data_IF_793608954063
#
_entry.id   IF_793608954063
#
_cell.length_a   1.000
_cell.length_b   1.000
_cell.length_c   1.000
_cell.angle_alpha   90.00
_cell.angle_beta   90.00
_cell.angle_gamma   90.00
#
_symmetry.space_group_name_H-M   'P 1'
#
loop_
_entity.id
_entity.type
_entity.pdbx_description
1 polymer ?
#
# COMPACT_ATOMS: atom_id res chain seq x y z
N UNK A 1 28.26 -20.35 9.96
CA UNK A 1 27.02 -19.90 10.38
C UNK A 1 26.28 -19.52 9.23
N UNK A 2 25.59 -20.24 8.14
CA UNK A 2 24.74 -19.76 7.43
C UNK A 2 24.00 -18.66 7.55
N UNK A 3 23.66 -17.62 6.64
CA UNK A 3 22.70 -16.64 7.03
C UNK A 3 21.38 -16.97 7.54
N UNK A 4 20.21 -16.34 7.59
CA UNK A 4 18.82 -16.62 7.41
C UNK A 4 18.70 -16.35 6.19
N UNK A 5 17.55 -17.61 5.55
CA UNK A 5 17.10 -17.40 4.02
C UNK A 5 16.56 -16.06 3.45
N UNK A 6 16.49 -14.95 4.57
CA UNK A 6 15.75 -13.40 4.48
C UNK A 6 17.18 -12.82 4.22
N UNK A 7 18.44 -13.44 4.58
CA UNK A 7 19.81 -12.48 4.62
C UNK A 7 20.18 -13.03 3.26
N UNK A 8 20.07 -14.07 2.49
CA UNK A 8 20.52 -14.84 1.38
C UNK A 8 20.10 -14.29 -0.07
N UNK A 9 18.58 -13.27 -0.04
CA UNK A 9 17.99 -12.78 -1.12
C UNK A 9 19.38 -11.90 -2.15
N UNK A 10 18.96 -12.03 -3.47
CA UNK A 10 19.50 -11.15 -4.33
C UNK A 10 19.14 -9.47 -4.17
N UNK A 11 19.76 -9.20 -4.83
CA UNK A 11 20.56 -7.51 -4.64
C UNK A 11 18.58 -7.00 -4.95
N UNK A 12 18.23 -6.52 -4.38
CA UNK A 12 16.79 -5.88 -4.72
C UNK A 12 16.25 -5.23 -6.11
N UNK A 13 17.40 -4.83 -6.36
CA UNK A 13 17.69 -3.83 -7.75
C UNK A 13 17.90 -4.54 -8.83
N UNK A 14 18.34 -5.97 -8.96
CA UNK A 14 18.46 -6.68 -9.78
C UNK A 14 17.02 -7.00 -11.22
N UNK A 15 18.51 -6.40 -12.12
CA UNK A 15 17.34 -6.69 -13.07
C UNK A 15 16.25 -5.30 -13.70
N UNK A 16 17.05 -4.47 -13.01
CA UNK A 16 16.52 -2.63 -12.76
C UNK A 16 16.98 -1.92 -14.17
N UNK A 17 18.10 -2.42 -14.58
CA UNK A 17 18.97 -2.10 -15.98
C UNK A 17 18.22 -2.81 -17.58
N UNK A 18 17.39 -3.73 -17.29
CA UNK A 18 17.15 -4.39 -17.87
C UNK A 18 15.02 -3.68 -18.44
N UNK A 19 14.58 -2.55 -17.53
CA UNK A 19 13.70 -1.79 -17.71
C UNK A 19 13.96 -0.53 -18.26
N UNK A 20 12.98 -0.56 -19.46
CA UNK A 20 13.39 0.82 -20.31
C UNK A 20 12.60 2.09 -19.99
N UNK A 21 12.93 2.37 -18.65
CA UNK A 21 12.52 3.15 -17.87
C UNK A 21 11.84 4.54 -18.50
N UNK A 22 12.65 5.09 -19.78
CA UNK A 22 12.56 6.19 -20.26
C UNK A 22 11.28 6.11 -21.32
N UNK A 23 11.06 4.74 -21.65
CA UNK A 23 9.77 4.52 -22.56
C UNK A 23 8.55 4.76 -22.05
N UNK A 24 8.62 3.98 -20.68
CA UNK A 24 7.40 3.48 -19.91
C UNK A 24 6.80 5.29 -19.44
N UNK A 25 5.31 4.92 -19.58
CA UNK A 25 4.55 6.36 -19.06
C UNK A 25 5.10 6.86 -17.77
N UNK A 26 5.22 7.73 -17.55
CA UNK A 26 5.82 8.40 -15.94
C UNK A 26 7.25 7.88 -15.86
N UNK A 27 7.78 6.84 -16.89
CA UNK A 27 8.89 6.04 -16.04
C UNK A 27 10.44 6.82 -16.18
N UNK A 28 10.55 8.11 -16.81
CA UNK A 28 11.95 8.78 -16.69
C UNK A 28 12.09 9.42 -15.19
N UNK A 29 13.48 8.86 -14.86
CA UNK A 29 14.21 9.03 -13.44
C UNK A 29 13.65 8.05 -12.43
N UNK A 30 12.73 7.02 -12.67
CA UNK A 30 12.64 5.83 -11.91
C UNK A 30 13.41 5.62 -11.35
N UNK A 31 14.81 4.75 -12.50
CA UNK A 31 15.53 3.86 -12.30
C UNK A 31 16.52 4.35 -11.15
N UNK A 32 16.65 5.52 -11.63
CA UNK A 32 17.58 6.53 -10.68
C UNK A 32 17.14 6.62 -9.40
N UNK A 33 15.56 6.96 -8.85
CA UNK A 33 15.57 7.01 -7.56
C UNK A 33 15.03 6.27 -6.99
N UNK A 34 15.05 4.81 -7.63
CA UNK A 34 15.41 3.36 -6.94
C UNK A 34 16.45 3.39 -6.25
N UNK A 35 17.38 3.03 -7.08
CA UNK A 35 18.75 3.41 -6.17
C UNK A 35 19.32 3.97 -5.47
N UNK A 36 19.29 4.93 -5.20
CA UNK A 36 19.33 6.17 -4.18
C UNK A 36 18.45 6.08 -3.11
N UNK A 37 17.51 5.23 -3.01
CA UNK A 37 16.55 4.90 -1.97
C UNK A 37 17.00 3.83 -2.09
N UNK A 38 17.77 2.79 -2.25
CA UNK A 38 18.45 1.35 -2.24
C UNK A 38 19.63 1.95 -0.94
N UNK A 39 20.25 2.90 -1.56
CA UNK A 39 21.69 3.36 -0.62
C UNK A 39 20.75 3.81 0.84
N UNK A 40 19.51 4.18 1.41
CA UNK A 40 19.32 5.08 2.12
C UNK A 40 18.76 6.28 2.40
N UNK A 41 18.71 6.96 0.67
CA UNK A 41 18.25 8.40 0.80
C UNK A 41 16.47 8.58 0.66
N UNK A 42 16.40 9.09 1.53
CA UNK A 42 15.36 9.16 1.96
C UNK A 42 14.21 10.52 1.75
N UNK A 43 15.08 11.44 0.44
CA UNK A 43 14.55 12.27 -0.28
C UNK A 43 14.47 11.96 -1.52
N UNK A 44 15.05 10.72 -1.87
CA UNK A 44 15.08 9.95 -3.06
C UNK A 44 13.78 9.33 -3.16
N UNK A 45 13.09 8.55 -1.51
CA UNK A 45 12.17 7.78 -1.53
C UNK A 45 10.65 9.09 -1.77
N UNK A 46 11.40 10.16 -1.38
CA UNK A 46 10.03 11.29 -1.26
C UNK A 46 9.83 11.28 -2.49
N UNK A 47 10.88 11.20 -3.36
CA UNK A 47 10.30 11.54 -5.11
C UNK A 47 10.19 10.98 -5.42
N UNK A 48 10.41 9.31 -5.27
CA UNK A 48 9.58 8.17 -5.89
C UNK A 48 8.42 8.11 -5.38
N UNK A 49 7.74 8.14 -4.25
CA UNK A 49 6.65 8.60 -3.83
C UNK A 49 5.84 9.13 -4.72
N UNK A 50 6.31 10.90 -4.91
CA UNK A 50 5.65 11.48 -5.52
C UNK A 50 5.23 11.50 -6.84
N UNK A 51 6.46 10.92 -7.43
CA UNK A 51 6.53 10.08 -8.92
C UNK A 51 5.53 9.00 -9.08
N UNK A 52 5.28 8.06 -8.64
CA UNK A 52 4.66 6.97 -8.32
C UNK A 52 3.36 7.42 -8.00
N UNK A 53 2.56 7.90 -7.15
CA UNK A 53 1.84 8.33 -6.54
C UNK A 53 1.27 9.43 -6.25
N UNK A 54 1.43 9.95 -7.17
CA UNK A 54 1.06 11.60 -7.46
C UNK A 54 -0.90 11.79 -7.56
N UNK A 55 -1.08 12.03 -6.74
CA UNK A 55 -2.58 12.42 -5.80
C UNK A 55 -3.39 11.57 -5.88
N UNK A 56 -2.89 9.87 -5.46
CA UNK A 56 -3.66 9.13 -5.85
C UNK A 56 -3.73 8.09 -7.38
N UNK A 57 -2.73 8.52 -8.13
CA UNK A 57 -2.91 8.05 -9.68
C UNK A 57 -1.32 7.39 -9.75
N UNK A 58 -1.66 6.30 -10.61
CA UNK A 58 -0.75 5.43 -10.82
C UNK A 58 -0.59 5.22 -12.30
N UNK A 59 0.67 4.70 -12.54
CA UNK A 59 0.92 5.01 -14.10
C UNK A 59 1.79 3.47 -14.48
N UNK A 60 2.03 3.49 -15.49
CA UNK A 60 2.93 2.15 -16.31
C UNK A 60 4.14 2.09 -15.33
N UNK A 61 5.03 3.28 -15.12
CA UNK A 61 5.96 3.27 -14.28
C UNK A 61 5.90 2.33 -12.85
N UNK A 62 4.74 3.14 -12.29
CA UNK A 62 4.11 2.46 -11.10
C UNK A 62 4.16 1.19 -10.89
N UNK A 63 3.51 0.47 -11.61
CA UNK A 63 3.20 -0.92 -11.92
C UNK A 63 4.78 -1.86 -12.43
N UNK A 64 5.59 -1.14 -13.00
CA UNK A 64 6.85 -2.00 -13.12
C UNK A 64 7.82 -1.50 -12.00
N UNK A 65 7.75 -0.51 -11.38
CA UNK A 65 8.34 -0.38 -10.07
C UNK A 65 8.10 -1.25 -8.57
N UNK A 66 6.87 -1.67 -8.58
CA UNK A 66 6.32 -2.28 -8.05
C UNK A 66 7.34 -3.67 -7.26
N UNK A 67 7.99 -4.35 -8.19
CA UNK A 67 8.59 -5.74 -7.78
C UNK A 67 9.95 -5.32 -7.05
N UNK A 68 10.43 -4.22 -7.65
CA UNK A 68 11.58 -3.63 -7.16
C UNK A 68 10.70 -2.51 -5.79
N UNK A 69 10.17 -2.03 -5.46
CA UNK A 69 9.68 -1.33 -4.43
C UNK A 69 9.69 -2.46 -2.94
N UNK A 70 9.12 -3.64 -3.43
CA UNK A 70 8.74 -4.92 -2.48
C UNK A 70 10.02 -5.53 -2.52
N UNK A 71 11.18 -5.55 -3.16
CA UNK A 71 12.56 -5.78 -3.35
C UNK A 71 13.39 -5.08 -1.64
N UNK A 72 13.30 -4.31 -2.22
CA UNK A 72 13.65 -2.74 -0.93
C UNK A 72 12.68 -2.77 0.42
N UNK A 73 11.54 -3.33 0.33
CA UNK A 73 10.90 -3.17 1.51
C UNK A 73 11.19 -4.50 2.03
N UNK A 74 11.63 -6.15 1.51
CA UNK A 74 11.72 -6.91 2.23
C UNK A 74 13.35 -6.90 2.31
N UNK A 75 14.61 -5.92 2.17
CA UNK A 75 16.26 -6.58 2.25
C UNK A 75 16.09 -5.82 3.79
N UNK A 76 17.10 -6.34 4.00
CA UNK A 76 17.46 -6.34 5.86
C UNK A 76 18.72 -5.39 5.74
N UNK A 77 19.02 -5.28 3.68
CA UNK A 77 20.16 -4.42 3.69
C UNK A 77 19.76 -2.97 3.26
N UNK A 78 18.61 -2.34 3.02
CA UNK A 78 17.71 -1.01 3.03
C UNK A 78 17.45 -0.48 4.76
N UNK A 79 18.13 0.69 5.01
CA UNK A 79 17.60 1.40 6.00
C UNK A 79 16.15 0.97 6.58
N UNK A 80 16.14 0.48 7.92
CA UNK A 80 14.36 0.38 8.27
C UNK A 80 13.43 1.81 8.22
N UNK A 81 13.98 2.78 8.21
CA UNK A 81 13.59 4.06 7.93
C UNK A 81 12.96 4.02 6.46
N UNK A 82 13.92 3.58 5.68
CA UNK A 82 13.51 4.06 4.07
C UNK A 82 12.84 2.75 4.10
N UNK A 83 13.22 1.51 4.30
CA UNK A 83 12.11 0.53 4.05
C UNK A 83 10.58 0.49 4.83
N UNK A 84 10.37 1.37 5.95
CA UNK A 84 9.47 1.56 6.06
C UNK A 84 8.41 2.16 5.21
N UNK A 85 8.80 3.51 5.05
CA UNK A 85 8.20 4.66 3.33
C UNK A 85 7.85 3.65 2.14
N UNK A 86 9.55 2.79 1.98
CA UNK A 86 9.01 1.66 1.07
C UNK A 86 7.46 1.11 0.52
N UNK A 87 6.93 0.79 2.35
CA UNK A 87 6.14 -0.33 2.32
C UNK A 87 4.66 0.06 2.34
N UNK A 88 4.89 1.42 3.20
CA UNK A 88 3.73 2.24 3.00
C UNK A 88 3.67 3.15 1.40
N UNK A 89 4.58 3.36 0.61
CA UNK A 89 4.27 3.58 -0.78
C UNK A 89 3.54 2.07 -1.76
N UNK A 90 4.16 0.97 -1.14
CA UNK A 90 3.73 0.08 -1.65
C UNK A 90 2.28 -0.26 -1.30
N UNK A 91 1.77 -0.61 -0.54
CA UNK A 91 0.37 -0.06 0.38
C UNK A 91 -0.39 0.98 -0.41
N UNK A 92 -0.08 2.01 -0.23
CA UNK A 92 -1.06 3.50 -0.70
C UNK A 92 -0.79 3.36 -2.35
N UNK A 93 -0.06 2.55 -3.13
CA UNK A 93 -0.21 2.27 -4.78
C UNK A 93 -0.91 1.29 -5.28
N UNK A 94 -1.47 0.13 -4.05
CA UNK A 94 -2.28 -0.96 -4.36
C UNK A 94 -3.61 -0.03 -4.23
N UNK A 95 -3.96 0.58 -3.07
CA UNK A 95 -5.21 1.26 -3.03
C UNK A 95 -5.23 2.64 -3.47
N UNK A 96 -4.58 3.08 -4.84
CA UNK A 96 -4.58 4.10 -5.68
C UNK A 96 -6.05 4.11 -6.04
N UNK A 97 -6.65 5.33 -6.33
CA UNK A 97 -7.89 5.35 -6.93
C UNK A 97 -8.12 6.27 -8.60
N UNK A 98 -6.98 6.90 -8.74
CA UNK A 98 -6.41 7.27 -10.09
C UNK A 98 -5.36 6.52 -10.94
N UNK A 99 -5.62 6.62 -12.23
CA UNK A 99 -4.68 6.37 -13.02
C UNK A 99 -4.70 6.59 -14.23
N UNK A 100 -3.53 6.07 -15.32
CA UNK A 100 -3.40 7.34 -16.54
C UNK A 100 -4.06 6.31 -17.83
N UNK A 101 -4.69 6.89 -18.47
CA UNK A 101 -4.76 6.11 -19.78
C UNK A 101 -4.18 6.34 -21.04
N UNK A 102 -3.91 5.40 -22.43
CA UNK A 102 -2.95 5.19 -23.05
C UNK A 102 -2.60 6.52 -24.44
N UNK A 103 -3.50 7.63 -23.82
CA UNK A 103 -3.88 9.22 -24.56
C UNK A 103 -2.74 9.87 -23.18
N UNK A 104 -2.69 9.29 -22.28
CA UNK A 104 -2.11 9.88 -20.91
C UNK A 104 -3.27 10.84 -19.90
N UNK A 105 -4.37 10.97 -20.62
CA UNK A 105 -5.59 11.35 -19.39
C UNK A 105 -5.43 10.87 -18.13
N UNK A 106 -6.10 11.54 -17.42
CA UNK A 106 -6.60 10.73 -15.94
C UNK A 106 -7.68 9.94 -15.78
N UNK A 107 -7.45 9.10 -15.06
CA UNK A 107 -9.39 8.66 -14.90
C UNK A 107 -9.23 8.30 -13.77
N UNK A 108 -10.19 7.92 -12.65
CA UNK A 108 -10.73 7.79 -11.59
C UNK A 108 -11.62 6.57 -11.72
N UNK A 109 -11.61 5.51 -10.41
CA UNK A 109 -12.60 4.74 -10.24
C UNK A 109 -13.77 5.20 -10.04
N UNK A 110 -14.47 4.42 -10.68
CA UNK A 110 -16.09 4.85 -10.67
C UNK A 110 -16.89 4.03 -10.22
N UNK A 111 -18.03 3.87 -10.08
CA UNK A 111 -18.95 2.91 -8.79
C UNK A 111 -20.37 3.36 -9.43
N UNK A 112 -21.28 2.29 -9.47
CA UNK A 112 -22.53 2.22 -9.96
C UNK A 112 -22.57 2.31 -8.61
N UNK A 113 -24.56 2.73 -8.43
CA UNK A 113 -25.63 2.15 -7.12
C UNK A 113 -25.54 1.42 -6.82
N UNK A 114 -24.81 0.20 -7.62
CA UNK A 114 -24.86 -1.58 -6.85
C UNK A 114 -23.12 -1.60 -6.32
N UNK A 115 -22.59 -0.72 -6.40
CA UNK A 115 -21.30 -0.72 -5.72
C UNK A 115 -20.23 -1.05 -6.62
N UNK A 116 -20.59 -1.50 -8.11
CA UNK A 116 -19.83 -2.48 -9.01
C UNK A 116 -18.87 -0.87 -9.77
N UNK A 117 -17.65 -1.60 -10.11
CA UNK A 117 -17.10 -0.37 -10.55
C UNK A 117 -17.12 -0.65 -12.09
N UNK A 118 -17.64 0.64 -12.11
CA UNK A 118 -17.87 1.42 -14.09
C UNK A 118 -16.79 1.71 -14.75
N UNK A 119 -16.63 1.90 -16.07
CA UNK A 119 -16.04 0.92 -16.93
C UNK A 119 -14.60 1.65 -16.76
N UNK A 120 -13.50 0.58 -16.52
CA UNK A 120 -12.83 0.28 -16.75
C UNK A 120 -11.87 0.86 -18.13
N UNK A 121 -11.76 1.59 -18.24
CA UNK A 121 -11.01 2.57 -19.72
C UNK A 121 -9.61 1.72 -19.94
N UNK A 122 -8.98 1.29 -20.65
CA UNK A 122 -7.32 0.62 -20.79
C UNK A 122 -6.63 1.52 -20.91
N UNK A 123 -5.43 1.31 -21.00
CA UNK A 123 -5.00 0.61 -19.79
C UNK A 123 -5.38 0.54 -18.56
N UNK A 124 -5.81 -0.32 -17.77
CA UNK A 124 -6.10 -0.89 -16.34
C UNK A 124 -4.69 -0.56 -15.06
N UNK A 125 -4.16 0.32 -15.41
CA UNK A 125 -3.15 1.03 -14.71
C UNK A 125 -3.41 0.64 -12.85
N UNK A 126 -4.50 1.01 -12.52
CA UNK A 126 -4.49 0.73 -11.13
C UNK A 126 -5.01 -0.62 -10.80
N UNK A 127 -5.45 -2.07 -11.44
CA UNK A 127 -5.76 -3.03 -11.39
C UNK A 127 -4.43 -3.73 -11.55
N UNK A 128 -3.76 -3.64 -12.79
CA UNK A 128 -2.30 -3.74 -12.62
C UNK A 128 -1.54 -3.71 -11.76
N UNK A 129 -1.39 -2.39 -11.19
CA UNK A 129 -0.66 -2.36 -9.84
C UNK A 129 -0.91 -3.18 -8.69
N UNK A 130 -2.39 -2.86 -8.40
CA UNK A 130 -2.59 -3.84 -7.22
C UNK A 130 -2.36 -5.32 -7.44
N UNK A 131 -2.64 -5.97 -8.76
CA UNK A 131 -1.97 -6.95 -8.55
C UNK A 131 -1.09 -7.21 -8.96
N UNK A 132 0.20 -6.72 -9.44
CA UNK A 132 1.74 -6.40 -9.12
C UNK A 132 2.16 -6.49 -7.53
N UNK A 133 1.36 -5.68 -6.60
CA UNK A 133 1.48 -5.49 -5.65
C UNK A 133 1.43 -6.73 -4.36
N UNK A 134 -0.10 -7.32 -5.03
CA UNK A 134 -0.44 -8.71 -4.08
C UNK A 134 -0.10 -9.69 -4.54
N UNK A 135 0.99 -9.97 -5.71
CA UNK A 135 1.88 -10.89 -6.04
C UNK A 135 3.60 -10.79 -5.53
N UNK A 136 3.61 -9.58 -4.91
CA UNK A 136 4.82 -9.45 -4.40
C UNK A 136 4.71 -9.10 -2.55
N UNK A 137 3.68 -9.05 -2.31
CA UNK A 137 3.34 -8.68 -1.02
C UNK A 137 3.91 -10.15 0.03
N UNK A 138 3.46 -11.14 -0.28
CA UNK A 138 4.28 -12.32 0.68
C UNK A 138 5.77 -12.33 0.92
N UNK A 139 6.76 -11.93 -0.33
CA UNK A 139 8.24 -11.60 0.18
C UNK A 139 8.23 -10.79 1.21
N UNK A 140 7.69 -9.42 1.19
CA UNK A 140 7.52 -8.35 2.28
C UNK A 140 7.05 -8.79 3.51
N UNK A 141 5.70 -9.27 3.94
CA UNK A 141 5.43 -10.27 4.93
C UNK A 141 6.36 -10.86 5.82
N UNK A 142 7.51 -11.96 4.56
CA UNK A 142 8.15 -13.15 5.05
C UNK A 142 9.38 -12.29 5.69
N UNK A 143 9.84 -10.71 4.63
CA UNK A 143 10.72 -10.20 5.86
C UNK A 143 10.43 -9.11 7.07
N UNK A 144 9.11 -9.03 7.49
CA UNK A 144 8.66 -8.32 8.02
C UNK A 144 8.79 -8.84 10.08
N UNK A 145 8.79 -10.17 10.07
CA UNK A 145 8.45 -11.31 11.22
C UNK A 145 8.14 -10.43 12.48
N UNK A 146 7.09 -9.54 12.28
CA UNK A 146 7.16 -8.60 14.04
C UNK A 146 7.68 -7.47 13.90
N UNK A 147 8.59 -6.81 13.65
CA UNK A 147 9.64 -5.61 13.76
C UNK A 147 8.58 -4.20 13.42
N UNK A 148 7.60 -4.26 12.33
CA UNK A 148 7.42 -2.97 11.82
C UNK A 148 5.74 -3.28 11.78
N UNK A 149 5.27 -3.28 13.03
CA UNK A 149 3.75 -3.66 12.99
C UNK A 149 3.01 -2.52 11.88
N UNK A 150 3.33 -1.15 12.05
CA UNK A 150 2.37 -0.49 11.22
C UNK A 150 2.21 -0.48 9.93
N UNK A 151 3.65 -1.34 9.27
CA UNK A 151 3.92 -1.13 7.70
C UNK A 151 3.31 -2.94 7.30
N UNK A 152 3.12 -3.50 8.44
CA UNK A 152 2.60 -4.80 8.19
C UNK A 152 0.70 -4.50 8.20
N UNK A 153 0.63 -4.02 9.13
CA UNK A 153 -1.05 -3.72 8.92
C UNK A 153 -1.33 -3.10 7.69
N UNK A 154 -0.32 -2.17 7.09
CA UNK A 154 -0.72 -0.61 6.18
C UNK A 154 -1.09 -2.18 5.16
N UNK A 155 0.30 -3.20 4.84
CA UNK A 155 0.27 -3.84 3.66
C UNK A 155 -0.85 -5.21 3.58
N UNK A 156 -1.53 -5.32 4.80
CA UNK A 156 -2.41 -6.61 5.37
C UNK A 156 -3.88 -5.64 4.18
N UNK A 157 -3.77 -4.46 4.90
CA UNK A 157 -5.12 -3.46 4.55
C UNK A 157 -5.18 -3.38 2.98
N UNK A 158 -4.02 -2.90 2.26
CA UNK A 158 -3.98 -2.43 0.90
C UNK A 158 -4.35 -4.41 0.53
N UNK A 159 -3.99 -5.06 0.54
CA UNK A 159 -3.72 -6.98 0.04
C UNK A 159 -4.55 -7.82 1.12
N UNK A 160 -4.99 -7.67 1.40
CA UNK A 160 -5.84 -9.05 2.53
C UNK A 160 -5.62 -10.50 1.99
N UNK A 161 -6.09 -9.91 0.49
CA UNK A 161 -6.01 -11.68 -0.03
C UNK A 161 -4.75 -12.44 0.02
N UNK A 162 -3.52 -11.82 0.27
CA UNK A 162 -1.97 -12.25 0.37
C UNK A 162 -1.31 -12.07 1.83
N UNK A 163 -2.20 -11.89 3.14
CA UNK A 163 -1.54 -11.75 4.43
C UNK A 163 -1.60 -13.17 4.84
N UNK A 164 -0.36 -13.35 5.39
CA UNK A 164 -0.29 -14.55 5.53
C UNK A 164 -0.52 -14.74 7.33
N UNK A 165 -0.54 -15.96 7.95
CA UNK A 165 -1.70 -16.62 8.59
C UNK A 165 -0.63 -15.44 10.15
N UNK A 166 0.21 -15.43 9.99
CA UNK A 166 1.02 -14.48 11.45
C UNK A 166 1.05 -13.24 11.48
N UNK A 167 0.20 -12.39 10.28
CA UNK A 167 -0.13 -11.09 10.19
C UNK A 167 -1.83 -11.71 10.86
N UNK A 168 -2.17 -12.49 10.97
CA UNK A 168 -3.51 -12.44 11.33
C UNK A 168 -3.43 -12.59 12.80
N UNK A 169 -2.11 -12.91 13.22
CA UNK A 169 -1.94 -13.47 14.97
C UNK A 169 -1.67 -12.37 15.27
N UNK A 170 -0.93 -11.49 14.55
CA UNK A 170 -0.19 -10.01 14.63
C UNK A 170 -1.78 -8.70 15.16
N UNK A 171 -2.61 -9.26 14.29
CA UNK A 171 -3.49 -7.96 13.70
C UNK A 171 -4.53 -8.47 15.42
N UNK A 172 -4.81 -9.56 15.75
CA UNK A 172 -5.63 -10.06 16.68
C UNK A 172 -4.46 -9.44 18.31
N UNK A 173 -3.44 -10.02 18.60
CA UNK A 173 -2.78 -9.46 19.59
C UNK A 173 -2.63 -8.12 19.59
N UNK A 174 -2.65 -6.94 18.29
CA UNK A 174 -2.77 -5.90 18.92
C UNK A 174 -4.55 -5.31 19.43
N UNK A 175 -5.00 -5.58 18.25
CA UNK A 175 -6.71 -5.09 18.47
C UNK A 175 -7.36 -5.26 19.93
N UNK A 176 -7.11 -6.74 20.43
CA UNK A 176 -7.29 -7.17 21.99
C UNK A 176 -6.22 -6.92 22.47
N UNK A 177 -5.09 -6.73 22.78
CA UNK A 177 -4.04 -6.88 23.48
C UNK A 177 -4.13 -5.38 24.66
N UNK A 178 -4.61 -4.18 24.05
CA UNK A 178 -4.87 -2.99 25.08
C UNK A 178 -3.46 -2.38 25.57
N UNK A 179 -2.56 -2.37 25.09
CA UNK A 179 -1.49 -1.81 25.22
C UNK A 179 -0.91 -0.96 24.23
N UNK A 180 -1.35 -0.93 23.05
CA UNK A 180 -1.46 -0.34 21.99
C UNK A 180 -1.80 1.18 21.89
N UNK A 181 -1.14 1.80 20.99
CA UNK A 181 -1.44 3.32 20.42
C UNK A 181 -3.15 3.18 19.52
N UNK A 182 -4.02 4.14 19.82
CA UNK A 182 -5.29 3.99 19.35
C UNK A 182 -5.34 3.87 17.45
N UNK A 183 -4.68 4.39 16.96
CA UNK A 183 -4.14 3.89 15.79
C UNK A 183 -4.03 3.46 15.16
N UNK A 184 -3.03 2.19 15.84
CA UNK A 184 -2.25 1.06 15.85
C UNK A 184 -3.43 -0.13 15.90
N UNK A 185 -4.66 0.01 16.94
CA UNK A 185 -5.48 -0.83 17.24
C UNK A 185 -6.54 -0.60 16.41
N UNK A 186 -7.03 0.30 15.59
CA UNK A 186 -7.95 0.59 14.52
C UNK A 186 -7.22 0.42 13.33
N UNK A 187 -6.30 0.39 12.74
CA UNK A 187 -5.37 -0.11 11.48
C UNK A 187 -5.28 -1.44 11.72
N UNK A 188 -5.48 -2.22 12.79
CA UNK A 188 -5.24 -3.58 13.02
C UNK A 188 -6.39 -4.14 13.54
N UNK A 189 -7.75 -3.90 13.90
CA UNK A 189 -9.25 -3.82 13.41
C UNK A 189 -9.52 -4.17 11.97
N UNK A 190 -9.44 -3.10 11.29
CA UNK A 190 -9.62 -3.69 10.31
C UNK A 190 -8.89 -4.26 9.08
N UNK A 191 -7.69 -3.75 9.07
CA UNK A 191 -6.48 -5.26 8.55
C UNK A 191 -7.45 -6.77 8.80
N UNK A 192 -7.41 -6.78 10.60
CA UNK A 192 -8.02 -7.94 10.75
C UNK A 192 -9.24 -8.41 10.27
N UNK A 193 -10.35 -8.05 10.10
CA UNK A 193 -11.98 -7.68 9.60
C UNK A 193 -11.43 -8.25 7.73
N UNK A 194 -10.87 -7.65 7.52
CA UNK A 194 -10.48 -7.66 5.83
C UNK A 194 -9.84 -8.80 5.53
N UNK A 195 -8.92 -9.54 6.20
CA UNK A 195 -8.04 -10.68 6.23
C UNK A 195 -9.15 -12.15 6.59
N UNK A 196 -9.92 -11.74 7.47
CA UNK A 196 -11.18 -12.44 7.88
C UNK A 196 -12.16 -12.80 6.72
N UNK A 197 -12.18 -11.86 5.45
CA UNK A 197 -13.34 -11.71 4.59
C UNK A 197 -14.50 -11.44 5.64
N UNK A 198 -14.53 -11.02 6.96
CA UNK A 198 -15.92 -10.25 7.40
C UNK A 198 -16.46 -9.44 6.85
N UNK A 199 -18.04 -9.00 6.28
CA UNK A 199 -18.66 -8.04 5.55
C UNK A 199 -18.63 -6.77 6.44
N UNK A 200 -17.92 -6.02 5.42
CA UNK A 200 -17.99 -4.35 5.72
C UNK A 200 -19.07 -3.55 4.96
N UNK A 201 -19.67 -3.20 6.03
CA UNK A 201 -21.00 -2.25 5.45
C UNK A 201 -20.91 -0.40 5.98
N UNK A 202 -21.43 0.32 5.74
CA UNK A 202 -21.54 1.24 6.17
C UNK A 202 -21.69 1.78 7.24
N UNK A 203 -22.28 1.06 8.36
CA UNK A 203 -21.89 1.39 9.65
C UNK A 203 -20.78 1.31 10.31
N UNK A 204 -20.16 0.24 10.31
CA UNK A 204 -18.86 0.16 10.09
C UNK A 204 -17.68 0.83 9.33
N UNK A 205 -17.76 1.38 8.58
CA UNK A 205 -17.54 2.46 8.22
C UNK A 205 -17.28 3.84 8.69
N UNK A 206 -18.66 4.21 8.85
CA UNK A 206 -19.06 5.51 9.74
C UNK A 206 -18.44 5.32 11.01
N UNK A 207 -18.29 4.23 11.55
CA UNK A 207 -17.86 3.87 13.27
C UNK A 207 -16.27 3.97 13.44
N UNK A 208 -15.66 3.45 12.46
CA UNK A 208 -13.81 3.76 11.73
C UNK A 208 -13.74 4.88 11.77
N UNK A 209 -14.82 5.66 11.28
CA UNK A 209 -14.63 7.37 10.96
C UNK A 209 -14.28 8.44 11.92
N UNK A 210 -14.96 7.34 13.09
CA UNK A 210 -15.39 8.29 14.72
C UNK A 210 -14.28 8.40 15.56
N UNK A 211 -13.40 7.69 15.25
CA UNK A 211 -11.89 7.15 15.64
C UNK A 211 -10.95 8.45 15.97
N UNK A 212 -11.32 9.41 14.53
CA UNK A 212 -10.21 10.59 13.94
C UNK A 212 -11.65 11.54 13.66
N UNK A 213 -11.08 13.00 14.44
CA UNK A 213 -12.47 13.87 14.09
C UNK A 213 -11.97 14.41 12.34
N UNK A 214 -10.73 14.33 11.92
CA UNK A 214 -10.27 14.94 10.62
C UNK A 214 -11.03 13.94 9.73
N UNK A 215 -10.61 12.32 10.09
CA UNK A 215 -11.23 11.30 9.28
C UNK A 215 -12.94 11.47 8.77
N UNK A 216 -13.25 11.54 10.15
CA UNK A 216 -15.22 12.05 10.39
C UNK A 216 -15.12 13.07 9.54
N UNK A 217 -14.92 14.08 9.51
CA UNK A 217 -14.98 15.42 9.00
C UNK A 217 -14.79 15.28 7.44
N UNK A 218 -13.66 14.64 7.00
CA UNK A 218 -13.63 14.29 5.63
C UNK A 218 -15.17 13.06 5.20
N UNK A 219 -15.62 11.94 5.67
CA UNK A 219 -15.83 11.48 5.26
C UNK A 219 -17.88 11.73 5.22
N UNK A 220 -17.95 12.58 6.06
CA UNK A 220 -19.68 13.51 6.42
C UNK A 220 -19.36 14.45 5.38
N UNK A 221 -17.84 14.92 4.48
CA UNK A 221 -18.28 16.19 3.35
C UNK A 221 -18.13 15.39 2.31
N UNK A 222 -17.96 14.04 2.06
CA UNK A 222 -18.18 13.36 1.02
C UNK A 222 -16.35 13.30 0.39
N UNK A 223 -15.43 13.22 0.71
CA UNK A 223 -13.93 12.97 0.95
C UNK A 223 -13.97 11.29 -0.01
N UNK A 224 -14.65 10.73 -0.18
CA UNK A 224 -15.01 9.54 -0.94
C UNK A 224 -15.84 9.50 -2.32
N UNK A 225 -15.94 8.55 -2.79
CA UNK A 225 -16.26 8.47 -4.25
C UNK A 225 -17.87 7.75 -4.21
N UNK A 226 -18.98 8.52 -4.64
CA UNK A 226 -20.05 8.40 -4.68
C UNK A 226 -20.08 6.70 -5.26
N UNK A 227 -21.04 5.92 -4.09
CA UNK A 227 -21.31 4.62 -4.17
C UNK A 227 -19.77 3.49 -4.45
N UNK A 228 -18.86 4.13 -3.80
CA UNK A 228 -17.74 3.46 -3.23
C UNK A 228 -18.00 2.38 -2.99
N UNK A 229 -17.62 1.44 -2.53
CA UNK A 229 -17.79 -0.39 -2.32
C UNK A 229 -17.54 0.72 0.03
N UNK A 230 -18.39 -0.17 1.11
CA UNK A 230 -17.49 0.16 2.18
C UNK A 230 -16.57 -0.60 2.54
N UNK A 231 -15.93 -1.34 1.76
CA UNK A 231 -14.80 -2.24 1.98
C UNK A 231 -13.71 -1.47 1.73
N UNK A 232 -13.54 -0.44 0.21
CA UNK A 232 -12.63 0.25 -0.10
C UNK A 232 -12.11 1.28 0.79
N UNK A 233 -13.62 2.05 1.43
CA UNK A 233 -13.89 3.19 2.54
C UNK A 233 -13.01 2.42 3.25
N UNK A 234 -13.51 1.52 3.64
CA UNK A 234 -12.56 0.81 5.00
C UNK A 234 -10.94 0.64 5.05
N UNK A 235 -10.47 0.26 4.06
CA UNK A 235 -9.22 0.23 3.56
C UNK A 235 -8.41 1.48 3.58
N UNK A 236 -8.61 2.15 2.77
CA UNK A 236 -8.44 3.90 2.87
C UNK A 236 -8.03 4.31 4.27
N UNK A 237 -9.04 4.11 5.33
CA UNK A 237 -9.34 4.56 6.66
C UNK A 237 -8.43 3.60 7.63
N UNK A 238 -8.43 2.58 7.48
CA UNK A 238 -7.52 1.61 7.56
C UNK A 238 -5.57 2.16 7.21
N UNK A 239 -5.66 2.36 6.52
CA UNK A 239 -4.30 2.82 5.68
C UNK A 239 -3.80 4.02 6.18
N UNK A 240 -4.66 5.11 6.30
CA UNK A 240 -4.41 6.25 7.22
C UNK A 240 -4.22 6.48 8.66
N UNK A 241 -4.64 5.51 8.94
CA UNK A 241 -4.70 4.73 11.03
C UNK A 241 -3.46 4.21 10.93
N UNK A 242 -3.37 3.16 10.21
CA UNK A 242 -1.57 2.58 10.23
C UNK A 242 -0.56 3.18 9.94
N UNK A 243 -0.90 4.61 9.47
CA UNK A 243 0.04 6.15 8.92
C UNK A 243 -0.02 6.71 10.44
N UNK A 244 -0.55 6.91 10.52
CA UNK A 244 -0.70 8.26 11.71
C UNK A 244 0.00 7.00 13.08
N UNK A 245 -0.43 6.05 13.19
CA UNK A 245 0.36 4.73 13.77
C UNK A 245 2.22 5.01 13.86
N UNK A 246 2.50 5.52 12.40
CA UNK A 246 3.77 5.59 12.06
C UNK A 246 4.53 6.02 12.33
N UNK A 247 3.95 7.62 11.90
CA UNK A 247 4.69 8.74 11.65
C UNK A 247 4.10 10.31 12.56
N UNK A 248 2.60 9.99 13.21
CA UNK A 248 1.90 11.07 13.80
C UNK A 248 1.99 10.97 15.28
#
# INVERSE_FOLDING_TARGET
>A
MELPPAWQRPDPLRGLEKVSWAELSHGAGVGDLLRRTAEGDLDACAQLERRLLDEDTVSEATCHAVPFLAGLGASYKVAGAVRDRVIFLLAATALASAGFTEDGKRTRRHWNPLGRELPRLPPDWITHTRYAVAKNAPKVFDALVGAEVACSMALAIAVPEVAPKHVVDVAQGIAFGGTHPEALVEAACVALHLMLGEAVDAAWVHALAQADPDLRRSYANGGYPTHQPPVVTAQLMGYHYAFLAAYG
#
